data_IF_529057038984
#
_entry.id   IF_529057038984
#
_cell.length_a   1.000
_cell.length_b   1.000
_cell.length_c   1.000
_cell.angle_alpha   90.00
_cell.angle_beta   90.00
_cell.angle_gamma   90.00
#
_symmetry.space_group_name_H-M   'P 1'
#
loop_
_entity.id
_entity.type
_entity.pdbx_description
1 polymer ?
#
# COMPACT_ATOMS: atom_id res chain seq x y z
N UNK A 1 -13.79 19.55 -11.28
CA UNK A 1 -14.40 18.53 -11.29
C UNK A 1 -14.73 17.03 -10.32
N UNK A 2 -15.78 16.96 -9.90
CA UNK A 2 -15.83 15.72 -9.36
C UNK A 2 -15.57 14.73 -10.10
N UNK A 3 -15.15 13.46 -10.18
CA UNK A 3 -14.45 12.02 -10.91
C UNK A 3 -15.57 11.61 -10.46
N UNK A 4 -16.63 11.15 -11.04
CA UNK A 4 -17.98 10.59 -11.52
C UNK A 4 -17.21 8.84 -11.62
N UNK A 5 -17.60 8.16 -10.91
CA UNK A 5 -16.84 6.56 -11.59
C UNK A 5 -18.32 5.59 -11.96
N UNK A 6 -18.31 5.11 -12.68
CA UNK A 6 -18.67 3.72 -13.13
C UNK A 6 -18.85 2.69 -12.35
N UNK A 7 -19.93 1.96 -12.27
CA UNK A 7 -20.52 0.92 -10.99
C UNK A 7 -19.07 0.09 -11.62
N UNK A 8 -18.59 -0.39 -12.74
CA UNK A 8 -18.10 -1.25 -13.21
C UNK A 8 -16.22 -0.99 -12.74
N UNK A 9 -16.18 0.43 -13.02
CA UNK A 9 -15.02 0.88 -12.20
C UNK A 9 -14.81 0.67 -11.10
N UNK A 10 -15.63 0.91 -10.37
CA UNK A 10 -15.95 0.58 -8.63
C UNK A 10 -15.36 -0.70 -8.28
N UNK A 11 -16.41 -2.12 -9.20
CA UNK A 11 -16.20 -3.40 -9.51
C UNK A 11 -14.68 -3.69 -9.23
N UNK A 12 -13.97 -3.41 -10.33
CA UNK A 12 -13.01 -3.59 -11.33
C UNK A 12 -12.11 -2.94 -9.57
N UNK A 13 -11.94 -1.96 -9.25
CA UNK A 13 -10.89 -1.46 -8.10
C UNK A 13 -11.33 -2.09 -6.95
N UNK A 14 -12.38 -2.31 -6.66
CA UNK A 14 -12.71 -3.70 -5.37
C UNK A 14 -11.92 -4.79 -5.48
N UNK A 15 -12.47 -5.63 -6.68
CA UNK A 15 -11.28 -6.82 -7.06
C UNK A 15 -9.65 -6.69 -6.49
N UNK A 16 -9.05 -5.54 -7.18
CA UNK A 16 -7.76 -5.16 -6.95
C UNK A 16 -7.31 -5.12 -5.49
N UNK A 17 -8.61 -4.38 -4.49
CA UNK A 17 -8.19 -3.44 -3.17
C UNK A 17 -9.00 -4.92 -2.32
N UNK A 18 -9.16 -5.76 -2.61
CA UNK A 18 -10.29 -7.03 -1.80
C UNK A 18 -8.67 -8.16 -1.74
N UNK A 19 -8.12 -8.64 -2.91
CA UNK A 19 -7.01 -9.63 -3.25
C UNK A 19 -5.83 -8.93 -2.80
N UNK A 20 -5.38 -7.73 -2.62
CA UNK A 20 -3.92 -7.08 -2.61
C UNK A 20 -3.41 -7.19 -1.53
N UNK A 21 -2.52 -7.94 -1.58
CA UNK A 21 -1.02 -8.10 -0.51
C UNK A 21 -0.42 -7.38 -0.25
N UNK A 22 0.24 -6.90 1.28
CA UNK A 22 0.80 -5.62 1.16
C UNK A 22 1.73 -6.24 2.30
N UNK A 23 3.58 -5.27 2.44
CA UNK A 23 3.78 -5.67 3.54
C UNK A 23 3.39 -5.14 4.77
N UNK A 24 2.81 -5.83 5.66
CA UNK A 24 2.82 -4.31 7.28
C UNK A 24 3.99 -4.41 8.04
N UNK A 25 4.30 -3.37 7.97
CA UNK A 25 5.49 -3.18 9.20
C UNK A 25 4.66 -3.07 10.32
N UNK A 26 5.64 -3.68 11.04
CA UNK A 26 5.24 -3.89 12.53
C UNK A 26 5.92 -3.08 13.72
N UNK A 27 5.29 -2.07 14.18
CA UNK A 27 5.81 -1.33 15.40
C UNK A 27 6.74 -1.53 16.58
N UNK A 28 8.30 -1.21 16.64
CA UNK A 28 9.46 -1.67 16.89
C UNK A 28 10.43 -2.29 16.38
N UNK A 29 10.22 -2.37 14.83
CA UNK A 29 10.77 -2.67 13.68
C UNK A 29 11.67 -1.21 13.25
N UNK A 30 12.90 -1.34 13.86
CA UNK A 30 14.33 0.33 13.27
C UNK A 30 13.73 -0.18 11.85
N UNK A 31 13.82 0.81 11.34
CA UNK A 31 13.96 1.12 9.66
C UNK A 31 15.01 2.07 9.12
N UNK A 32 16.40 1.56 8.86
CA UNK A 32 16.75 2.75 8.79
C UNK A 32 17.10 2.11 6.68
N UNK A 33 17.03 2.81 6.09
CA UNK A 33 16.74 3.61 4.59
C UNK A 33 18.38 3.63 4.70
N UNK A 34 18.99 2.40 4.28
CA UNK A 34 20.90 2.54 3.95
C UNK A 34 21.10 3.06 2.90
N UNK A 35 21.50 4.45 2.83
CA UNK A 35 22.02 4.72 1.73
C UNK A 35 23.03 3.92 0.75
N UNK A 36 23.03 3.71 0.03
CA UNK A 36 24.04 2.57 -1.20
C UNK A 36 24.19 3.90 -2.13
N UNK A 37 26.07 3.69 -2.06
CA UNK A 37 26.46 4.46 -2.88
C UNK A 37 26.27 4.05 -4.53
N UNK A 38 25.38 5.55 -4.93
CA UNK A 38 24.63 5.33 -6.45
C UNK A 38 23.04 5.99 -6.38
N UNK A 39 22.57 6.04 -4.74
CA UNK A 39 21.58 7.16 -5.34
C UNK A 39 19.73 6.59 -5.51
N UNK A 40 20.42 5.30 -5.33
CA UNK A 40 18.80 4.42 -5.52
C UNK A 40 18.57 3.61 -4.04
N UNK A 41 17.81 3.68 -3.05
CA UNK A 41 17.55 2.89 -1.79
C UNK A 41 17.66 1.57 -2.57
N UNK A 42 18.79 1.10 -1.62
CA UNK A 42 18.67 -1.08 -2.35
C UNK A 42 18.02 -1.73 -1.35
N UNK A 43 18.31 -1.49 -0.08
CA UNK A 43 17.90 -2.27 1.49
C UNK A 43 17.44 -1.45 2.12
N UNK A 44 15.98 -2.14 2.62
CA UNK A 44 15.08 -1.71 3.89
C UNK A 44 15.31 -2.87 4.72
N UNK A 45 16.26 -2.54 5.63
CA UNK A 45 16.50 -3.22 7.34
C UNK A 45 15.62 -3.03 8.10
N UNK A 46 14.56 -4.15 8.96
CA UNK A 46 13.95 -3.96 9.94
C UNK A 46 13.14 -5.28 10.17
N UNK A 47 13.14 -5.34 11.37
CA UNK A 47 13.28 -6.47 12.24
C UNK A 47 11.95 -7.14 11.98
N UNK A 48 10.78 -6.86 11.62
CA UNK A 48 9.71 -7.87 11.62
C UNK A 48 8.55 -7.17 10.69
N UNK A 49 8.23 -7.92 9.98
CA UNK A 49 7.25 -7.39 8.68
C UNK A 49 6.37 -8.51 7.98
N UNK A 50 5.34 -8.13 8.40
CA UNK A 50 4.04 -9.22 7.67
C UNK A 50 3.43 -9.22 6.69
N UNK A 51 3.22 -10.47 5.60
CA UNK A 51 2.18 -10.58 4.81
C UNK A 51 1.03 -10.12 4.80
N UNK A 52 0.00 -8.73 4.85
CA UNK A 52 -1.34 -9.08 5.17
C UNK A 52 -2.17 -8.73 4.30
N UNK A 53 -3.58 -8.43 4.19
CA UNK A 53 -4.46 -8.06 3.15
C UNK A 53 -4.52 -6.74 3.61
N UNK A 54 -4.89 -5.64 2.41
CA UNK A 54 -4.69 -4.12 2.41
C UNK A 54 -5.71 -3.74 3.44
N UNK A 55 -7.04 -4.81 2.79
CA UNK A 55 -8.07 -4.24 3.57
C UNK A 55 -8.27 -4.34 5.25
N UNK A 56 -6.81 -4.91 5.68
CA UNK A 56 -6.95 -4.57 7.38
C UNK A 56 -6.13 -3.26 7.49
N UNK A 57 -6.06 -2.92 6.39
CA UNK A 57 -4.97 -1.42 7.09
C UNK A 57 -5.51 -0.33 6.67
N UNK A 58 -6.01 -0.48 5.27
CA UNK A 58 -7.02 0.80 5.03
C UNK A 58 -8.04 0.55 4.53
N UNK A 59 -8.83 1.74 4.00
CA UNK A 59 -10.64 1.57 4.30
C UNK A 59 -10.47 1.82 2.52
N UNK A 60 -11.65 0.78 1.79
CA UNK A 60 -11.92 1.22 0.25
C UNK A 60 -11.80 2.31 0.07
N UNK A 61 -12.64 3.58 0.49
CA UNK A 61 -12.63 4.85 0.41
C UNK A 61 -11.22 5.44 0.37
N UNK A 62 -10.23 4.98 1.32
CA UNK A 62 -8.96 5.73 1.43
C UNK A 62 -8.32 5.42 0.57
N UNK A 63 -8.53 4.30 -0.05
CA UNK A 63 -7.64 3.41 -1.34
C UNK A 63 -8.18 3.94 -2.34
N UNK A 64 -9.35 4.59 -2.59
CA UNK A 64 -9.28 4.97 -4.15
C UNK A 64 -9.11 6.92 -4.13
N UNK A 65 -8.73 7.18 -2.57
CA UNK A 65 -8.58 8.57 -2.89
C UNK A 65 -6.56 8.09 -3.30
N UNK A 66 -5.99 7.40 -2.45
CA UNK A 66 -4.46 7.69 -2.53
C UNK A 66 -4.33 7.12 -3.90
N UNK A 67 -5.07 6.19 -4.74
CA UNK A 67 -4.80 5.71 -6.03
C UNK A 67 -5.13 6.16 -7.17
N UNK A 68 -6.00 7.19 -7.24
CA UNK A 68 -7.34 7.74 -7.91
C UNK A 68 -7.99 9.07 -8.06
N UNK A 69 -7.78 9.52 -6.80
CA UNK A 69 -7.69 10.46 -7.06
C UNK A 69 -6.38 11.95 -7.38
#
# INVERSE_FOLDING_TARGET
>A
MKKVWTINQINEAWKEYAGKKVIKVLRNGKWEIEPVKGGLPSNIRGVRAEVVFLKSIVSFPQYLQDNYA
#
